data_IF_420311815118
#
_entry.id   IF_420311815118
#
_cell.length_a   1.000
_cell.length_b   1.000
_cell.length_c   1.000
_cell.angle_alpha   90.00
_cell.angle_beta   90.00
_cell.angle_gamma   90.00
#
_symmetry.space_group_name_H-M   'P 1'
#
loop_
_entity.id
_entity.type
_entity.pdbx_description
1 polymer ?
#
# COMPACT_ATOMS: atom_id res chain seq x y z
N UNK A 1 14.03 -6.42 22.62
CA UNK A 1 14.50 -5.64 21.70
C UNK A 1 14.48 -4.43 22.83
N UNK A 2 15.04 -2.97 22.63
CA UNK A 2 15.17 -1.97 23.06
C UNK A 2 13.34 -1.35 22.92
N UNK A 3 12.91 -1.16 23.99
CA UNK A 3 11.36 -0.25 23.63
C UNK A 3 11.89 0.70 23.00
N UNK A 4 12.76 1.57 22.76
CA UNK A 4 13.07 2.62 22.37
C UNK A 4 13.54 2.40 20.25
N UNK A 5 13.80 0.84 20.56
CA UNK A 5 13.89 0.07 19.18
C UNK A 5 12.81 -0.07 18.49
N UNK A 6 12.52 -0.73 18.80
CA UNK A 6 10.83 -1.17 18.51
C UNK A 6 9.71 0.14 18.09
N UNK A 7 9.68 1.45 19.20
CA UNK A 7 8.77 2.51 18.62
C UNK A 7 9.87 3.14 17.76
N UNK A 8 11.28 3.17 17.37
CA UNK A 8 11.69 3.64 15.88
C UNK A 8 11.24 2.42 14.84
N UNK A 9 10.98 1.45 14.58
CA UNK A 9 10.50 0.64 13.72
C UNK A 9 9.27 0.81 13.40
N UNK A 10 8.17 1.05 14.50
CA UNK A 10 6.91 1.17 14.43
C UNK A 10 6.86 2.70 13.78
N UNK A 11 7.88 3.79 13.58
CA UNK A 11 7.65 5.19 13.39
C UNK A 11 8.30 4.65 11.49
N UNK A 12 9.28 4.08 11.55
CA UNK A 12 9.69 3.87 10.39
C UNK A 12 8.24 3.21 9.53
N UNK A 13 8.15 2.19 9.77
CA UNK A 13 7.06 1.67 9.18
C UNK A 13 5.57 2.95 9.02
N UNK A 14 4.89 3.16 10.21
CA UNK A 14 4.34 4.39 9.90
C UNK A 14 4.62 5.84 8.83
N UNK A 15 5.68 6.17 9.07
CA UNK A 15 6.48 6.86 7.31
C UNK A 15 6.24 6.51 6.39
N UNK A 16 6.60 5.05 6.26
CA UNK A 16 6.80 4.51 5.13
C UNK A 16 5.54 4.30 4.29
N UNK A 17 4.33 3.66 5.40
CA UNK A 17 2.88 3.51 4.74
C UNK A 17 2.36 4.96 4.39
N UNK A 18 2.57 6.41 5.24
CA UNK A 18 2.35 7.31 4.53
C UNK A 18 2.68 8.05 3.40
N UNK A 19 4.19 7.74 3.07
CA UNK A 19 4.77 7.53 1.46
C UNK A 19 3.68 6.91 0.62
N UNK A 20 3.62 5.90 1.41
CA UNK A 20 2.55 5.12 0.11
C UNK A 20 1.33 5.63 -0.20
N UNK A 21 0.54 5.86 0.95
CA UNK A 21 -0.82 6.27 0.90
C UNK A 21 -1.05 8.20 -0.30
N UNK A 22 0.36 8.32 0.02
CA UNK A 22 0.13 9.82 -0.94
C UNK A 22 0.41 9.46 -2.33
N UNK A 23 1.47 7.97 -3.02
CA UNK A 23 1.63 7.86 -3.92
C UNK A 23 0.48 6.83 -4.74
N UNK A 24 -0.29 6.64 -3.76
CA UNK A 24 -1.83 5.79 -4.43
C UNK A 24 -2.47 6.64 -4.28
N UNK A 25 -2.67 8.12 -3.65
CA UNK A 25 -3.77 8.84 -3.89
C UNK A 25 -3.19 10.06 -5.01
N UNK A 26 -1.67 9.77 -5.70
CA UNK A 26 -1.48 10.33 -7.14
C UNK A 26 -1.94 9.73 -8.06
N UNK A 27 -1.98 8.30 -7.82
CA UNK A 27 -1.87 6.77 -8.95
C UNK A 27 -3.93 7.53 -9.07
N UNK A 28 -4.71 7.05 -8.01
CA UNK A 28 -6.09 7.39 -8.32
C UNK A 28 -6.26 8.28 -8.94
N UNK A 29 -5.69 10.12 -9.07
CA UNK A 29 -6.17 10.75 -9.10
C UNK A 29 -5.36 10.57 -10.92
N UNK A 30 -4.83 9.85 -11.57
CA UNK A 30 -4.02 9.53 -12.54
C UNK A 30 -4.67 8.94 -13.35
N UNK A 31 -4.90 7.08 -12.87
CA UNK A 31 -6.23 6.73 -13.44
C UNK A 31 -7.19 7.34 -13.49
N UNK A 32 -7.95 7.93 -12.88
CA UNK A 32 -9.02 8.95 -13.03
C UNK A 32 -9.34 9.18 -14.15
N UNK A 33 -7.92 10.32 -14.55
CA UNK A 33 -7.48 10.63 -15.52
C UNK A 33 -7.59 9.80 -17.38
N UNK A 34 -7.20 8.73 -16.80
CA UNK A 34 -6.72 7.68 -18.14
C UNK A 34 -8.21 6.88 -18.32
N UNK A 35 -9.38 7.08 -17.48
CA UNK A 35 -10.34 6.48 -17.65
C UNK A 35 -11.33 7.26 -18.47
N UNK A 36 -11.19 8.90 -17.92
CA UNK A 36 -11.80 9.93 -18.87
C UNK A 36 -11.25 9.71 -20.24
N UNK A 37 -9.95 9.49 -20.41
CA UNK A 37 -9.50 9.49 -21.51
C UNK A 37 -9.44 8.01 -22.53
N UNK A 38 -10.16 7.12 -22.40
CA UNK A 38 -10.40 5.64 -22.50
C UNK A 38 -9.42 5.10 -22.56
N UNK A 39 -8.35 5.20 -22.35
CA UNK A 39 -6.92 4.72 -21.91
C UNK A 39 -7.00 3.33 -21.15
N UNK A 40 -5.88 2.41 -21.30
CA UNK A 40 -5.64 1.68 -20.11
C UNK A 40 -4.68 1.70 -19.45
N UNK A 41 -4.69 1.42 -18.20
CA UNK A 41 -3.41 1.87 -17.18
C UNK A 41 -2.28 1.28 -17.99
N UNK A 42 -0.80 1.61 -17.74
CA UNK A 42 0.39 0.69 -17.96
C UNK A 42 0.59 -1.02 -17.27
N UNK A 43 0.49 -1.79 -18.11
CA UNK A 43 1.13 -3.05 -17.33
C UNK A 43 2.04 -2.75 -16.23
N UNK A 44 3.24 -2.63 -16.12
CA UNK A 44 4.11 -2.27 -15.42
C UNK A 44 3.73 -1.45 -14.07
N UNK A 45 2.56 -0.32 -14.41
CA UNK A 45 2.15 0.17 -13.28
C UNK A 45 1.33 -0.57 -12.54
N UNK A 46 0.45 -1.32 -12.99
CA UNK A 46 -0.29 -2.41 -11.99
C UNK A 46 0.43 -3.80 -11.66
N UNK A 47 1.41 -4.14 -11.75
CA UNK A 47 2.92 -5.06 -11.16
C UNK A 47 3.09 -3.83 -10.26
N UNK A 48 3.65 -2.67 -10.25
CA UNK A 48 4.32 -2.07 -9.00
C UNK A 48 3.32 -1.91 -8.06
N UNK A 49 2.16 -1.58 -8.50
CA UNK A 49 1.29 -1.31 -7.22
C UNK A 49 0.61 -2.69 -6.59
N UNK A 50 0.73 -4.03 -7.14
CA UNK A 50 0.71 -4.92 -6.66
C UNK A 50 1.89 -5.52 -5.30
N UNK A 51 3.31 -5.28 -5.69
CA UNK A 51 4.15 -4.89 -4.89
C UNK A 51 4.15 -4.62 -3.62
N UNK A 52 3.94 -2.79 -3.90
CA UNK A 52 3.63 -2.00 -3.08
C UNK A 52 2.64 -2.27 -1.98
N UNK A 53 1.73 -2.72 -2.57
CA UNK A 53 0.40 -3.62 -1.61
C UNK A 53 0.72 -4.53 -0.83
N UNK A 54 1.73 -5.92 -1.63
CA UNK A 54 1.72 -6.88 -0.95
C UNK A 54 2.73 -6.18 0.73
N UNK A 55 3.46 -5.41 0.07
CA UNK A 55 4.39 -5.02 1.49
C UNK A 55 3.97 -3.96 2.73
N UNK A 56 2.88 -3.09 1.70
CA UNK A 56 1.81 -2.37 3.25
C UNK A 56 1.26 -3.29 4.14
N UNK A 57 0.82 -4.61 3.18
CA UNK A 57 -0.31 -5.74 4.03
C UNK A 57 0.60 -6.66 4.99
N UNK A 58 1.99 -7.04 4.90
CA UNK A 58 3.13 -7.49 5.67
C UNK A 58 3.19 -6.73 6.92
N UNK A 59 3.48 -5.17 6.57
CA UNK A 59 3.63 -4.06 7.47
C UNK A 59 2.68 -4.10 8.49
N UNK A 60 1.42 -4.15 7.92
CA UNK A 60 0.40 -4.40 8.93
C UNK A 60 -0.18 -5.44 9.78
N UNK A 61 0.36 -6.86 9.25
CA UNK A 61 0.44 -8.07 10.05
C UNK A 61 1.32 -8.07 10.79
N UNK A 62 2.43 -7.60 10.76
CA UNK A 62 3.11 -7.50 11.67
C UNK A 62 2.74 -7.18 13.21
N UNK A 63 1.85 -5.84 13.48
CA UNK A 63 1.35 -4.83 14.23
C UNK A 63 0.10 -6.01 14.39
N UNK A 64 -0.82 -6.18 13.62
CA UNK A 64 -2.20 -6.75 14.10
C UNK A 64 -2.22 -7.97 13.05
N UNK A 65 -1.82 -9.30 13.35
CA UNK A 65 -2.11 -10.78 12.40
C UNK A 65 -4.06 -10.65 12.39
N UNK A 66 -4.09 -11.54 11.09
CA UNK A 66 -5.42 -11.83 11.20
C UNK A 66 -7.03 -11.07 11.32
N UNK A 67 -6.60 -9.70 11.32
CA UNK A 67 -7.45 -9.01 10.93
C UNK A 67 -8.14 -8.96 9.38
N UNK A 68 -9.25 -8.58 8.78
CA UNK A 68 -9.96 -8.68 7.75
C UNK A 68 -9.78 -7.64 6.45
N UNK A 69 -8.20 -7.36 7.06
CA UNK A 69 -8.13 -6.16 6.17
C UNK A 69 -7.16 -7.10 4.86
N UNK A 70 -6.53 -7.68 5.23
CA UNK A 70 -5.99 -8.87 4.40
C UNK A 70 -6.66 -9.78 3.34
N UNK A 71 -7.80 -10.16 3.99
CA UNK A 71 -8.41 -10.97 3.57
C UNK A 71 -9.67 -10.05 2.62
N UNK A 72 -10.04 -8.96 2.90
CA UNK A 72 -11.01 -7.69 1.71
C UNK A 72 -10.13 -7.44 0.89
N UNK A 73 -8.51 -7.11 1.04
CA UNK A 73 -7.72 -6.41 -0.05
C UNK A 73 -7.51 -7.63 -1.26
N UNK A 74 -7.38 -8.85 -0.80
CA UNK A 74 -7.41 -9.97 -1.43
C UNK A 74 -8.23 -10.14 -2.45
N UNK A 75 -9.09 -10.10 -2.07
CA UNK A 75 -10.75 -10.43 -2.98
C UNK A 75 -10.71 -9.28 -3.90
N UNK A 76 -10.23 -7.83 -3.90
CA UNK A 76 -10.02 -7.14 -4.71
C UNK A 76 -9.07 -6.86 -5.72
N UNK A 77 -8.26 -7.92 -6.23
CA UNK A 77 -7.35 -8.15 -7.25
C UNK A 77 -8.21 -8.34 -8.30
#
# INVERSE_FOLDING_TARGET
>A
MNPDDEIKEMLRDLIWLNALIATELVQITENTSQILRKAAPPEACIAEHAALRATALDIADRYRPGTILRQHIEKHQ
#
